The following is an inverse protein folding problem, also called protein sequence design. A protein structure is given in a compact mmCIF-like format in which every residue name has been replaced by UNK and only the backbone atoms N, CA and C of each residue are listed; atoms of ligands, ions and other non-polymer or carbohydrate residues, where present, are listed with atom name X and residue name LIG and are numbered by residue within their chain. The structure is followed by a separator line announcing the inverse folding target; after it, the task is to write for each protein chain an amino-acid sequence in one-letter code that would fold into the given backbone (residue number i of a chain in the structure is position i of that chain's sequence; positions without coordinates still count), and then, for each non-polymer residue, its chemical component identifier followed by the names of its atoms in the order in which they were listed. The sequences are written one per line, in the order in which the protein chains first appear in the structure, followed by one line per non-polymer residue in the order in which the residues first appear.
data_IF_843796614338
#
_entry.id   IF_843796614338
#
_cell.length_a   1.000
_cell.length_b   1.000
_cell.length_c   1.000
_cell.angle_alpha   90.00
_cell.angle_beta   90.00
_cell.angle_gamma   90.00
#
_symmetry.space_group_name_H-M   'P 1'
#
loop_
_entity.id
_entity.type
_entity.pdbx_description
1 polymer ?
#
# COMPACT_ATOMS: atom_id res chain seq x y z
N UNK A 1 1.40 0.83 -13.59
CA UNK A 1 0.48 0.55 -12.88
C UNK A 1 -0.84 1.16 -13.33
N UNK A 2 -1.85 0.24 -14.60
CA UNK A 2 -2.91 1.36 -15.21
C UNK A 2 -4.40 1.91 -13.94
N UNK A 3 -4.94 2.57 -14.24
CA UNK A 3 -6.49 2.28 -13.89
C UNK A 3 -7.12 1.80 -14.37
N UNK A 4 -7.86 0.51 -13.92
CA UNK A 4 -9.05 -0.50 -14.65
C UNK A 4 -10.26 -0.30 -13.93
N UNK A 5 -11.12 -0.48 -15.09
CA UNK A 5 -12.61 -1.03 -14.72
C UNK A 5 -12.62 -2.07 -13.92
N UNK A 6 -14.33 -2.61 -13.66
CA UNK A 6 -14.50 -3.70 -13.29
C UNK A 6 -14.11 -4.80 -14.18
N UNK A 7 -14.79 -4.86 -15.35
CA UNK A 7 -14.70 -5.45 -16.24
C UNK A 7 -12.95 -5.74 -16.76
N UNK A 8 -12.04 -4.90 -16.94
CA UNK A 8 -10.41 -5.14 -16.81
C UNK A 8 -9.85 -6.00 -16.24
N UNK A 9 -10.10 -5.46 -14.36
CA UNK A 9 -9.67 -6.26 -13.35
C UNK A 9 -10.13 -7.67 -13.08
N UNK A 10 -11.68 -7.62 -13.50
CA UNK A 10 -12.11 -9.09 -13.71
C UNK A 10 -11.36 -9.81 -14.88
N UNK A 11 -10.50 -9.38 -15.73
CA UNK A 11 -9.87 -10.10 -16.89
C UNK A 11 -8.33 -10.30 -16.87
N UNK A 12 -7.99 -9.58 -15.97
CA UNK A 12 -6.57 -9.65 -15.28
C UNK A 12 -6.49 -10.53 -14.06
N UNK A 13 -6.96 -9.89 -13.20
CA UNK A 13 -7.09 -11.09 -11.57
C UNK A 13 -8.06 -12.51 -11.47
N UNK A 14 -9.02 -12.50 -12.75
CA UNK A 14 -9.82 -13.35 -12.63
C UNK A 14 -10.77 -12.61 -11.50
N UNK A 15 -12.09 -13.58 -11.55
CA UNK A 15 -13.75 -13.41 -11.07
C UNK A 15 -13.85 -13.92 -9.30
N UNK A 16 -14.19 -13.03 -8.52
CA UNK A 16 -14.06 -13.80 -7.20
C UNK A 16 -15.33 -14.65 -7.50
N UNK A 17 -15.23 -15.58 -6.66
CA UNK A 17 -16.28 -16.66 -5.96
C UNK A 17 -17.32 -16.05 -5.08
N UNK A 18 -19.04 -16.39 -5.53
CA UNK A 18 -20.03 -15.82 -4.88
C UNK A 18 -19.82 -16.01 -3.41
N UNK A 19 -19.33 -16.77 -3.11
CA UNK A 19 -19.38 -17.36 -1.31
C UNK A 19 -18.27 -16.71 -1.03
N UNK A 20 -17.03 -16.30 -1.52
CA UNK A 20 -15.25 -16.44 -0.85
C UNK A 20 -15.07 -14.96 -1.24
N UNK A 21 -15.20 -13.70 -0.98
CA UNK A 21 -14.94 -12.24 -1.36
C UNK A 21 -14.16 -11.93 -0.18
N UNK A 22 -12.77 -12.36 0.13
CA UNK A 22 -11.85 -11.86 1.58
C UNK A 22 -11.49 -10.90 0.96
N UNK A 23 -12.55 -9.76 1.36
CA UNK A 23 -12.04 -7.95 1.17
C UNK A 23 -11.61 -7.39 2.78
N UNK A 24 -10.34 -7.20 2.47
CA UNK A 24 -10.08 -6.02 3.91
C UNK A 24 -10.77 -4.46 3.16
N UNK A 25 -12.13 -4.20 3.44
CA UNK A 25 -12.84 -2.83 3.08
C UNK A 25 -12.63 -1.64 4.49
N UNK A 26 -12.20 -0.55 3.79
CA UNK A 26 -12.73 0.66 5.20
C UNK A 26 -11.07 0.54 6.41
N UNK A 27 -10.21 -0.31 6.38
CA UNK A 27 -9.59 -0.31 7.41
C UNK A 27 -7.94 0.21 6.82
N UNK A 28 -7.77 0.50 5.60
CA UNK A 28 -6.51 1.41 4.94
C UNK A 28 -6.88 2.41 4.52
N UNK A 29 -5.85 3.35 4.80
CA UNK A 29 -5.97 4.42 3.86
C UNK A 29 -4.36 4.69 2.68
N UNK A 30 -4.53 4.64 1.40
CA UNK A 30 -3.91 5.37 0.73
C UNK A 30 -2.93 6.26 1.20
N UNK A 31 -1.82 6.43 0.94
CA UNK A 31 -0.61 6.91 1.31
C UNK A 31 -0.16 7.43 -0.16
N UNK A 32 0.84 6.47 -1.15
CA UNK A 32 0.97 6.85 -2.05
C UNK A 32 1.80 5.64 -2.83
N UNK A 33 2.44 5.64 -4.09
CA UNK A 33 3.61 4.69 -4.45
C UNK A 33 2.81 4.26 -5.59
N UNK A 34 1.42 4.44 -6.00
CA UNK A 34 0.67 3.76 -7.43
C UNK A 34 0.50 5.43 -8.19
N UNK A 35 1.54 5.61 -9.38
CA UNK A 35 1.72 6.68 -10.04
C UNK A 35 0.47 7.22 -10.30
N UNK A 36 -0.61 6.14 -11.44
CA UNK A 36 -1.76 6.48 -11.54
C UNK A 36 -3.10 6.89 -10.68
N UNK A 37 -2.83 6.59 -9.37
CA UNK A 37 -3.27 6.75 -8.08
C UNK A 37 -2.69 8.31 -7.96
N UNK A 38 -1.38 8.56 -7.59
CA UNK A 38 -1.17 9.90 -7.23
C UNK A 38 -1.20 11.03 -7.66
N UNK A 39 -1.37 10.55 -9.41
CA UNK A 39 -1.96 11.72 -10.05
C UNK A 39 -3.76 12.15 -10.00
N UNK A 40 -3.95 11.21 -10.00
CA UNK A 40 -5.56 11.33 -9.66
C UNK A 40 -5.96 11.97 -8.03
N UNK A 41 -5.28 11.62 -7.06
CA UNK A 41 -5.34 11.98 -5.35
C UNK A 41 -4.68 13.33 -5.37
N UNK A 42 -3.49 13.44 -5.86
CA UNK A 42 -2.74 14.81 -5.86
C UNK A 42 -1.88 15.08 -4.48
N UNK A 43 -2.09 15.88 -4.24
CA UNK A 43 -1.12 16.13 -2.93
C UNK A 43 -1.85 15.02 -1.66
N UNK A 44 -0.74 14.27 -0.66
CA UNK A 44 -1.31 13.85 0.29
C UNK A 44 -1.94 14.73 1.08
N UNK A 45 -2.85 14.24 1.83
CA UNK A 45 -3.57 14.99 2.86
C UNK A 45 -3.94 13.98 4.11
N UNK A 46 -3.25 14.19 4.47
CA UNK A 46 -3.37 12.95 6.15
C UNK A 46 -4.49 13.53 6.77
N UNK A 47 -5.16 14.70 7.00
CA UNK A 47 -6.47 15.16 7.27
C UNK A 47 -7.70 14.60 6.32
N UNK A 48 -7.45 13.68 5.60
CA UNK A 48 -8.31 13.77 4.39
C UNK A 48 -8.25 12.56 4.03
N UNK A 49 -8.55 10.91 4.90
CA UNK A 49 -8.10 9.54 4.39
C UNK A 49 -8.44 9.16 3.29
N UNK A 50 -7.52 9.08 2.08
CA UNK A 50 -7.91 8.37 0.84
C UNK A 50 -8.41 6.18 1.37
N UNK A 51 -9.70 6.60 1.74
CA UNK A 51 -9.99 4.96 2.01
C UNK A 51 -9.54 4.10 0.93
N UNK A 52 -9.01 2.94 1.05
CA UNK A 52 -8.44 2.02 0.30
C UNK A 52 -8.92 0.71 0.71
N UNK A 53 -9.33 -0.23 -0.43
CA UNK A 53 -9.54 -1.74 -0.23
C UNK A 53 -9.05 -2.77 -0.76
N UNK A 54 -8.53 -3.52 -0.15
CA UNK A 54 -8.04 -4.89 -0.73
C UNK A 54 -9.03 -5.79 -0.78
N UNK A 55 -9.27 -6.38 -2.04
CA UNK A 55 -9.59 -7.66 -2.76
C UNK A 55 -8.79 -8.61 -3.06
N UNK A 56 -8.62 -9.78 -2.17
CA UNK A 56 -8.60 -11.08 -2.66
C UNK A 56 -9.11 -11.52 -4.23
N UNK A 57 -8.13 -11.80 -5.13
CA UNK A 57 -8.83 -12.03 -6.68
C UNK A 57 -7.56 -13.32 -6.76
N UNK A 58 -8.38 -14.20 -7.63
CA UNK A 58 -7.67 -15.72 -8.19
C UNK A 58 -6.25 -15.80 -8.34
N UNK A 59 -5.92 -14.05 -9.06
CA UNK A 59 -4.39 -13.83 -9.77
C UNK A 59 -3.73 -13.09 -8.40
N UNK A 60 -4.41 -12.98 -7.60
CA UNK A 60 -3.53 -11.79 -6.92
C UNK A 60 -4.46 -10.99 -6.17
N UNK A 61 -4.10 -9.42 -6.14
CA UNK A 61 -4.82 -7.94 -5.27
C UNK A 61 -5.63 -7.39 -5.80
N UNK A 62 -6.89 -6.74 -6.02
CA UNK A 62 -7.75 -5.83 -6.26
C UNK A 62 -7.39 -4.46 -5.72
N UNK A 63 -6.40 -3.92 -5.55
CA UNK A 63 -6.54 -2.42 -4.88
C UNK A 63 -7.23 -1.44 -5.51
N UNK A 64 -8.02 -1.03 -4.33
CA UNK A 64 -9.19 0.10 -5.07
C UNK A 64 -8.86 1.60 -3.54
N UNK A 65 -8.97 2.37 -4.20
CA UNK A 65 -9.20 3.80 -3.60
C UNK A 65 -10.29 4.40 -3.68
N UNK A 66 -11.24 4.90 -3.04
CA UNK A 66 -12.16 6.20 -2.71
C UNK A 66 -11.59 7.22 -2.97
N UNK A 67 -11.92 8.00 -3.78
CA UNK A 67 -11.42 9.38 -3.99
C UNK A 67 -12.30 10.34 -4.51
N UNK A 68 -13.11 11.52 -3.93
CA UNK A 68 -14.12 12.53 -4.77
C UNK A 68 -15.27 11.36 -5.07
N UNK A 69 -16.41 11.03 -4.41
CA UNK A 69 -17.09 9.62 -4.37
C UNK A 69 -17.02 8.92 -5.68
N UNK A 70 -15.93 8.40 -6.33
CA UNK A 70 -15.37 7.65 -7.33
C UNK A 70 -14.38 6.43 -6.95
N UNK A 71 -14.06 5.75 -7.01
CA UNK A 71 -13.66 4.51 -6.84
C UNK A 71 -12.69 4.39 -8.27
N UNK A 72 -11.11 4.00 -7.95
CA UNK A 72 -10.46 3.73 -8.48
C UNK A 72 -9.64 2.54 -7.83
N UNK A 73 -9.22 2.00 -9.29
CA UNK A 73 -8.62 0.27 -9.00
C UNK A 73 -7.47 0.62 -9.95
N UNK A 74 -6.30 -0.92 -9.04
CA UNK A 74 -5.60 -1.28 -9.92
C UNK A 74 -5.40 -2.32 -9.67
N UNK A 75 -5.01 -3.17 -11.01
CA UNK A 75 -4.51 -4.97 -10.52
C UNK A 75 -3.39 -4.58 -9.62
N UNK A 76 -2.75 -5.80 -8.73
CA UNK A 76 -0.98 -6.14 -8.50
C UNK A 76 -1.31 -7.78 -8.59
N UNK A 77 -0.54 -8.07 -9.65
CA UNK A 77 -0.60 -9.67 -9.75
C UNK A 77 0.25 -9.97 -8.44
N UNK A 78 -0.11 -11.79 -8.11
CA UNK A 78 0.47 -12.20 -7.21
C UNK A 78 1.73 -12.69 -6.99
N UNK A 79 2.33 -12.67 -8.19
CA UNK A 79 3.77 -12.68 -9.16
C UNK A 79 4.56 -11.14 -8.74
N UNK A 80 4.08 -10.65 -8.99
CA UNK A 80 4.56 -9.02 -8.15
C UNK A 80 4.80 -8.82 -6.82
N UNK A 81 4.54 -9.23 -5.72
CA UNK A 81 4.36 -9.33 -4.42
C UNK A 81 5.20 -9.70 -4.01
N UNK A 82 6.49 -8.99 -3.72
CA UNK A 82 8.09 -9.49 -3.07
C UNK A 82 7.39 -9.63 -1.43
N UNK A 83 6.93 -8.63 -0.63
CA UNK A 83 6.86 -8.20 0.78
C UNK A 83 6.01 -7.53 0.93
N UNK A 84 5.00 -7.81 2.18
CA UNK A 84 4.50 -6.93 2.64
C UNK A 84 4.70 -6.44 4.15
N UNK A 85 4.80 -5.74 4.58
CA UNK A 85 5.02 -5.18 5.97
C UNK A 85 4.56 -4.26 6.82
N UNK A 86 3.88 -4.77 8.06
CA UNK A 86 3.24 -3.38 8.72
C UNK A 86 3.78 -3.44 10.10
N UNK A 87 4.25 -2.02 9.61
CA UNK A 87 5.07 -1.05 10.84
C UNK A 87 4.76 -0.53 11.71
N UNK A 88 4.73 -0.01 12.88
CA UNK A 88 4.45 1.16 13.57
C UNK A 88 5.12 2.60 13.75
N UNK A 89 5.12 3.44 14.24
CA UNK A 89 5.49 4.40 13.61
C UNK A 89 6.70 4.72 14.90
N UNK A 90 6.73 4.74 15.98
CA UNK A 90 8.24 4.06 16.66
C UNK A 90 8.76 3.45 16.45
N UNK A 91 8.66 1.86 15.82
CA UNK A 91 9.61 1.20 14.99
C UNK A 91 10.49 1.67 13.85
N UNK A 92 9.54 2.47 13.07
CA UNK A 92 10.22 3.25 11.75
C UNK A 92 11.03 4.87 12.70
N UNK A 93 11.17 5.17 13.32
CA UNK A 93 11.64 6.44 13.65
C UNK A 93 12.99 5.63 14.64
N UNK A 94 12.51 4.69 15.14
CA UNK A 94 14.13 3.84 16.25
C UNK A 94 14.80 2.77 15.37
N UNK A 95 14.39 2.83 14.51
CA UNK A 95 15.04 1.68 13.36
C UNK A 95 15.12 2.09 11.90
N UNK A 96 15.13 3.34 11.32
CA UNK A 96 14.84 4.15 10.21
C UNK A 96 16.06 3.30 9.17
N UNK A 97 16.99 2.43 9.66
CA UNK A 97 18.01 1.68 8.37
C UNK A 97 17.37 0.49 8.30
N UNK A 98 16.42 0.14 9.31
CA UNK A 98 15.92 -1.44 8.54
C UNK A 98 14.63 -1.36 8.45
N UNK A 99 13.85 -0.18 8.47
CA UNK A 99 11.82 0.03 7.62
C UNK A 99 12.13 0.43 6.37
N UNK A 100 11.93 0.24 5.88
CA UNK A 100 11.33 0.92 3.89
C UNK A 100 10.96 1.88 4.29
N UNK A 101 10.25 2.19 5.20
CA UNK A 101 9.63 4.08 4.71
C UNK A 101 10.45 4.60 6.08
N UNK A 102 11.31 3.97 7.22
CA UNK A 102 12.40 4.52 7.60
C UNK A 102 13.32 5.03 6.74
N UNK A 103 13.86 4.54 5.97
CA UNK A 103 15.18 4.83 4.91
C UNK A 103 14.18 5.61 4.06
N UNK A 104 13.34 5.59 3.25
CA UNK A 104 12.37 6.50 2.43
C UNK A 104 12.04 8.22 2.84
N UNK A 105 12.31 7.89 4.39
CA UNK A 105 12.24 9.68 5.11
C UNK A 105 13.37 9.80 5.45
N UNK A 106 14.30 8.83 5.89
CA UNK A 106 16.04 10.00 5.32
C UNK A 106 16.82 9.87 4.21
N UNK A 107 15.83 9.31 3.16
CA UNK A 107 16.74 9.17 1.75
C UNK A 107 15.82 10.81 0.85
N UNK A 108 15.06 10.90 2.00
CA UNK A 108 14.60 12.29 0.79
C UNK A 108 13.95 11.69 -0.28
N UNK A 109 13.55 10.30 -0.78
CA UNK A 109 13.15 9.59 -1.70
C UNK A 109 14.22 8.91 -2.88
N UNK A 110 15.00 8.15 -2.47
CA UNK A 110 15.15 7.19 -3.60
C UNK A 110 16.04 6.24 -2.81
N UNK A 111 15.18 4.65 -2.51
CA UNK A 111 15.46 3.81 -2.01
C UNK A 111 16.30 2.81 -2.46
N UNK A 112 17.52 3.25 -2.18
CA UNK A 112 19.36 2.63 -2.63
C UNK A 112 18.88 1.50 -3.01
N UNK A 113 20.00 1.22 -4.69
CA UNK A 113 20.26 0.09 -4.99
C UNK A 113 19.55 -0.05 -6.51
N UNK A 114 17.81 0.45 -6.12
CA UNK A 114 17.58 -0.08 -7.54
C UNK A 114 16.39 0.91 -8.06
N UNK A 115 16.54 2.05 -7.66
CA UNK A 115 15.42 3.03 -8.10
C UNK A 115 14.10 3.23 -7.29
N UNK A 116 13.53 2.82 -6.53
CA UNK A 116 12.28 2.33 -6.03
C UNK A 116 11.43 3.54 -6.18
N UNK A 117 10.35 3.78 -6.56
CA UNK A 117 10.07 5.45 -6.91
C UNK A 117 8.67 4.72 -5.52
N UNK A 118 8.83 6.04 -4.46
CA UNK A 118 7.50 6.41 -3.98
C UNK A 118 6.83 7.65 -4.11
N UNK A 119 6.38 7.22 -5.50
CA UNK A 119 5.73 8.73 -5.42
C UNK A 119 5.40 9.23 -4.82
N UNK A 120 4.04 9.03 -4.05
CA UNK A 120 3.39 10.06 -3.33
C UNK A 120 3.97 10.15 -2.33
N UNK A 121 5.11 9.73 -1.59
CA UNK A 121 5.83 10.16 -0.53
C UNK A 121 6.90 11.41 -0.56
N UNK A 122 6.67 11.21 -2.22
CA UNK A 122 7.94 12.58 -2.52
C UNK A 122 7.35 13.94 -2.67
N UNK A 123 5.82 13.92 -1.96
CA UNK A 123 5.18 15.08 -1.72
C UNK A 123 5.69 15.81 0.12
N UNK A 124 6.12 14.60 0.98
CA UNK A 124 6.82 14.91 2.22
C UNK A 124 8.23 15.64 2.19
N UNK A 125 7.65 16.60 1.51
CA UNK A 125 9.35 17.63 1.53
C UNK A 125 9.49 18.15 2.82
N UNK A 126 10.76 17.98 2.99
CA UNK A 126 11.45 18.50 5.18
C UNK A 126 10.41 18.23 6.10
N UNK A 127 11.26 16.49 6.80
CA UNK A 127 10.86 17.05 8.32
C UNK A 127 9.27 16.02 8.95
N UNK A 128 8.72 15.53 7.85
CA UNK A 128 7.47 14.97 8.48
C UNK A 128 8.18 14.50 9.82
N UNK A 129 7.27 15.23 11.02
CA UNK A 129 7.74 14.73 12.62
C UNK A 129 6.97 13.45 12.93
N UNK A 130 7.37 12.81 13.74
CA UNK A 130 6.92 11.80 14.11
C UNK A 130 5.24 11.65 14.43
N UNK A 131 5.35 13.00 15.42
CA UNK A 131 4.00 13.83 16.15
C UNK A 131 2.65 13.42 14.30
N UNK A 132 3.30 13.87 13.00
CA UNK A 132 2.43 13.96 11.95
C UNK A 132 2.57 12.58 10.83
N UNK A 133 2.66 11.45 11.53
CA UNK A 133 2.98 10.51 10.88
C UNK A 133 1.79 9.49 11.25
N UNK A 134 1.08 8.77 10.51
CA UNK A 134 0.12 7.61 10.89
C UNK A 134 0.45 6.80 11.86
N UNK A 135 -0.13 5.94 12.81
CA UNK A 135 0.01 5.12 13.84
C UNK A 135 0.87 3.96 13.21
N UNK A 136 0.06 3.04 12.29
CA UNK A 136 0.84 2.07 11.36
C UNK A 136 1.03 2.36 10.09
N UNK A 137 2.09 1.99 9.47
CA UNK A 137 1.83 1.86 8.52
C UNK A 137 2.20 0.56 7.45
N UNK A 138 1.39 0.01 6.42
CA UNK A 138 1.02 -0.98 5.60
C UNK A 138 2.47 -0.60 3.78
N UNK A 139 3.07 -1.33 4.00
CA UNK A 139 3.99 -1.28 2.77
C UNK A 139 3.86 -2.51 1.92
N UNK A 140 4.35 -2.45 0.64
CA UNK A 140 3.67 -3.46 -0.38
C UNK A 140 4.43 -3.00 -1.32
N UNK A 141 5.68 -4.37 -1.41
CA UNK A 141 6.78 -4.18 -2.29
C UNK A 141 6.41 -4.75 -3.64
N UNK A 142 6.91 -4.49 -4.69
CA UNK A 142 6.24 -4.98 -5.97
C UNK A 142 7.65 -5.12 -6.82
N UNK A 143 7.41 -6.20 -7.55
CA UNK A 143 8.62 -6.20 -8.71
C UNK A 143 8.29 -6.29 -9.84
N UNK A 144 8.46 -5.18 -11.13
CA UNK A 144 8.09 -5.80 -12.81
C UNK A 144 9.47 -5.60 -13.03
N UNK A 145 9.76 -7.00 -13.58
CA UNK A 145 10.84 -7.61 -14.00
C UNK A 145 12.47 -6.53 -13.23
N UNK A 146 12.88 -5.84 -13.17
CA UNK A 146 14.03 -5.16 -12.46
C UNK A 146 13.88 -4.06 -12.39
N UNK A 147 12.22 -3.62 -12.13
CA UNK A 147 12.11 -2.12 -11.54
C UNK A 147 11.27 -2.41 -10.42
N UNK A 148 11.91 -1.84 -8.79
CA UNK A 148 10.92 -2.23 -8.01
C UNK A 148 9.96 -1.26 -7.49
N UNK A 149 9.31 -1.07 -6.79
CA UNK A 149 7.89 -0.31 -6.33
C UNK A 149 7.40 -0.58 -5.02
N UNK A 150 7.05 0.29 -4.19
CA UNK A 150 6.71 0.40 -2.85
C UNK A 150 5.02 1.08 -3.20
N UNK A 151 4.14 0.43 -2.27
CA UNK A 151 2.78 0.73 -2.22
C UNK A 151 2.82 0.77 -0.86
N UNK A 152 2.33 2.15 -0.48
CA UNK A 152 2.56 3.12 0.92
C UNK A 152 0.63 3.30 1.52
N UNK A 153 0.06 2.30 2.44
CA UNK A 153 -1.13 2.59 3.22
C UNK A 153 -0.99 2.92 4.38
N UNK A 154 -1.60 3.22 5.05
CA UNK A 154 -1.81 3.45 6.70
C UNK A 154 -3.03 2.97 7.36
N UNK A 155 -3.14 2.19 8.56
CA UNK A 155 -4.49 1.76 9.24
C UNK A 155 -4.15 2.43 10.92
N UNK A 156 -5.15 2.75 11.35
CA UNK A 156 -5.26 2.67 12.83
C UNK A 156 -5.40 2.00 13.97
N UNK A 157 -4.61 1.89 14.68
CA UNK A 157 -4.10 0.63 16.08
C UNK A 157 -5.77 -0.43 16.50
N UNK A 158 -7.01 0.41 16.57
CA UNK A 158 -7.66 -0.37 16.33
C UNK A 158 -8.07 -0.89 15.42
N UNK A 159 -7.11 -1.30 14.29
CA UNK A 159 -7.62 -2.09 13.09
C UNK A 159 -6.38 -2.81 12.98
N UNK A 160 -5.33 -2.97 13.10
CA UNK A 160 -4.43 -3.91 13.49
C UNK A 160 -4.48 -5.36 13.39
N UNK A 161 -5.71 -5.81 14.52
CA UNK A 161 -5.66 -7.12 13.97
C UNK A 161 -5.91 -7.65 12.70
N UNK A 162 -7.56 -6.85 12.34
CA UNK A 162 -8.10 -6.90 11.22
C UNK A 162 -6.79 -7.37 10.05
N UNK A 163 -6.29 -6.40 10.02
CA UNK A 163 -5.54 -5.90 8.75
C UNK A 163 -4.21 -7.09 9.31
N UNK A 164 -3.48 -8.03 10.28
CA UNK A 164 -2.82 -8.66 10.44
C UNK A 164 -3.12 -9.92 9.99
N UNK A 165 -4.96 -10.56 10.53
CA UNK A 165 -5.28 -11.67 10.30
C UNK A 165 -5.95 -11.33 8.84
N UNK A 166 -6.46 -11.01 8.16
CA UNK A 166 -6.04 -10.42 6.59
C UNK A 166 -4.63 -11.13 5.60
N UNK A 167 -3.82 -10.21 6.05
CA UNK A 167 -2.61 -10.54 5.78
C UNK A 167 -1.91 -11.71 5.89
N UNK A 168 -2.28 -12.45 7.05
CA UNK A 168 -1.65 -13.29 7.61
C UNK A 168 -2.27 -15.37 6.68
N UNK A 169 -3.68 -14.57 6.51
CA UNK A 169 -4.38 -15.53 5.86
C UNK A 169 -4.57 -15.57 4.33
N UNK A 170 -3.56 -14.39 3.56
CA UNK A 170 -3.51 -14.86 2.13
C UNK A 170 -2.45 -14.65 1.72
N UNK A 171 -1.25 -14.08 2.73
CA UNK A 171 -0.25 -13.81 1.89
C UNK A 171 1.53 -14.28 3.03
N UNK A 172 0.97 -15.10 3.35
CA UNK A 172 2.23 -15.54 4.98
C UNK A 172 3.15 -15.94 4.51
N UNK A 173 3.50 -16.30 3.78
CA UNK A 173 4.78 -16.30 2.55
C UNK A 173 6.05 -15.14 2.44
N UNK A 174 5.06 -13.93 2.32
CA UNK A 174 5.81 -12.66 1.96
C UNK A 174 5.46 -11.79 3.08
N UNK A 175 4.39 -11.92 4.08
CA UNK A 175 3.73 -11.10 4.66
C UNK A 175 4.90 -11.33 6.42
N UNK A 176 4.96 -10.07 6.37
CA UNK A 176 6.05 -9.72 7.98
C UNK A 176 5.31 -8.43 8.65
N UNK A 177 5.46 -9.37 10.27
CA UNK A 177 5.16 -7.50 11.22
C UNK A 177 6.68 -7.74 11.43
N UNK A 178 6.79 -6.64 11.68
CA UNK A 178 8.07 -5.29 12.35
C UNK A 178 7.76 -5.43 14.00
#
# INVERSE_FOLDING_TARGET
MELLTEKELTTELGKSGLFNTKKLAGQLHYIGGIQSLDEVIGEINFQVPNICNLEIKPKGLAFSVMHKFKTFRVAIPQEQITSITLEDKEQIFEKKEKSIIGRAIVGGVLLGGVGAVIGGLSGLKDGVKKAEMPDLLLSIELTNGSQKQVVVCSCKYKDKTKVIQFLESNFKEVFNVA
#
